data_IF_256442293975
#
_entry.id   IF_256442293975
#
_cell.length_a   1.000
_cell.length_b   1.000
_cell.length_c   1.000
_cell.angle_alpha   90.00
_cell.angle_beta   90.00
_cell.angle_gamma   90.00
#
_symmetry.space_group_name_H-M   'P 1'
#
loop_
_entity.id
_entity.type
_entity.pdbx_description
1 polymer ?
#
# COMPACT_ATOMS: atom_id res chain seq x y z
N UNK A 1 4.17 12.03 -23.61
CA UNK A 1 4.32 10.52 -23.56
C UNK A 1 4.34 11.27 -21.81
N UNK A 2 3.36 10.37 -21.07
CA UNK A 2 3.51 10.68 -19.40
C UNK A 2 4.51 9.02 -19.26
N UNK A 3 5.16 9.89 -18.22
CA UNK A 3 6.64 8.45 -17.47
C UNK A 3 5.53 7.86 -16.48
N UNK A 4 5.74 6.38 -16.51
CA UNK A 4 4.64 5.14 -15.15
C UNK A 4 5.78 5.95 -13.90
N UNK A 5 4.78 6.46 -13.17
CA UNK A 5 4.88 6.33 -11.57
C UNK A 5 5.53 4.93 -11.39
N UNK A 6 6.85 5.20 -10.67
CA UNK A 6 7.31 4.28 -10.06
C UNK A 6 7.29 4.42 -8.58
N UNK A 7 7.24 5.62 -7.83
CA UNK A 7 7.38 5.71 -6.23
C UNK A 7 6.35 7.09 -5.97
N UNK A 8 5.52 6.66 -5.30
CA UNK A 8 4.55 7.66 -4.62
C UNK A 8 5.01 7.48 -3.15
N UNK A 9 5.21 8.82 -2.76
CA UNK A 9 5.52 9.29 -1.00
C UNK A 9 4.67 10.29 -0.90
N UNK A 10 3.78 9.78 0.19
CA UNK A 10 2.47 10.79 0.89
C UNK A 10 2.81 10.49 2.07
N UNK A 11 3.56 9.81 2.59
CA UNK A 11 3.56 9.96 4.22
C UNK A 11 3.08 10.89 5.25
N UNK A 12 3.02 10.84 6.50
CA UNK A 12 2.86 12.12 7.28
C UNK A 12 1.43 13.27 6.51
N UNK A 13 0.36 12.60 5.99
CA UNK A 13 -0.22 13.27 5.74
C UNK A 13 -1.93 12.84 6.68
N UNK A 14 -2.91 13.35 6.55
CA UNK A 14 -4.33 13.18 6.40
C UNK A 14 -4.99 12.45 5.94
N UNK A 15 -4.19 11.26 5.35
CA UNK A 15 -4.88 10.32 4.39
C UNK A 15 -6.16 9.44 5.19
N UNK A 16 -7.19 9.13 5.06
CA UNK A 16 -8.07 8.50 5.73
C UNK A 16 -8.40 7.26 4.67
N UNK A 17 -8.66 7.24 3.40
CA UNK A 17 -8.77 6.03 2.81
C UNK A 17 -8.14 5.80 1.52
N UNK A 18 -7.54 5.36 0.72
CA UNK A 18 -6.95 4.65 -0.36
C UNK A 18 -7.86 5.16 -2.02
N UNK A 19 -7.73 5.91 -2.46
CA UNK A 19 -9.40 5.59 -3.56
C UNK A 19 -8.63 4.58 -4.40
N UNK A 20 -9.92 4.17 -5.07
CA UNK A 20 -9.54 2.46 -6.01
C UNK A 20 -9.05 3.28 -7.35
N UNK A 21 -9.08 4.50 -7.94
CA UNK A 21 -8.07 4.58 -8.58
C UNK A 21 -6.60 4.49 -8.23
N UNK A 22 -6.00 3.92 -7.13
CA UNK A 22 -4.51 3.68 -6.91
C UNK A 22 -4.26 2.17 -7.98
N UNK A 23 -5.48 1.45 -8.33
CA UNK A 23 -5.05 0.29 -9.39
C UNK A 23 -4.65 0.51 -10.79
N UNK A 24 -4.74 1.78 -10.86
CA UNK A 24 -4.48 2.45 -12.56
C UNK A 24 -2.62 2.65 -12.03
N UNK A 25 -1.91 2.23 -11.16
CA UNK A 25 -0.75 2.58 -11.16
C UNK A 25 -0.14 0.62 -10.76
N UNK A 26 -0.79 -0.10 -10.91
CA UNK A 26 -1.15 -1.75 -10.41
C UNK A 26 0.71 -2.14 -11.42
N UNK A 27 0.62 -1.71 -12.88
CA UNK A 27 1.99 -1.93 -13.96
C UNK A 27 3.18 -0.90 -13.83
N UNK A 28 3.19 -0.19 -12.98
CA UNK A 28 4.06 0.89 -12.77
C UNK A 28 4.87 0.80 -11.49
N UNK A 29 4.07 0.77 -10.32
CA UNK A 29 4.25 1.66 -8.85
C UNK A 29 5.42 0.21 -8.03
N UNK A 30 6.31 0.76 -8.00
CA UNK A 30 7.22 0.03 -7.51
C UNK A 30 7.65 0.10 -5.85
N UNK A 31 7.11 1.78 -5.11
CA UNK A 31 7.47 1.67 -3.87
C UNK A 31 6.31 2.84 -3.45
N UNK A 32 5.49 2.52 -2.60
CA UNK A 32 3.97 3.20 -1.50
C UNK A 32 4.67 3.45 -0.09
N UNK A 33 4.81 4.78 -0.07
CA UNK A 33 4.93 4.84 1.26
C UNK A 33 3.50 6.23 1.76
N UNK A 34 2.89 5.03 2.57
CA UNK A 34 1.79 6.18 3.57
C UNK A 34 2.38 6.08 5.03
N UNK A 35 2.99 5.86 5.16
CA UNK A 35 3.47 5.98 6.84
C UNK A 35 3.00 7.46 7.18
N UNK A 36 2.24 7.43 8.33
CA UNK A 36 2.07 8.27 9.44
C UNK A 36 0.60 8.99 9.02
N UNK A 37 -0.02 8.40 8.63
CA UNK A 37 -1.23 8.71 7.79
C UNK A 37 -2.74 8.23 9.02
N UNK A 38 -3.97 8.64 8.69
CA UNK A 38 -4.81 7.80 8.98
C UNK A 38 -5.76 7.02 8.34
N UNK A 39 -5.29 5.88 7.83
CA UNK A 39 -5.87 4.55 7.41
C UNK A 39 -6.00 4.00 8.63
N UNK A 40 -7.70 3.07 8.28
CA UNK A 40 -8.14 2.29 9.17
C UNK A 40 -7.95 0.84 8.36
N UNK A 41 -7.66 0.87 7.07
CA UNK A 41 -8.21 -0.04 6.18
C UNK A 41 -7.38 0.30 4.76
N UNK A 42 -7.28 -0.31 3.69
CA UNK A 42 -6.44 -0.47 2.49
C UNK A 42 -6.79 -1.82 1.82
N UNK A 43 -6.94 -1.30 0.29
CA UNK A 43 -7.34 -2.47 -0.79
C UNK A 43 -6.33 -3.54 -0.91
N UNK A 44 -6.17 -4.49 0.09
CA UNK A 44 -4.86 -5.39 -0.06
C UNK A 44 -5.03 -6.31 -1.28
N UNK A 45 -6.19 -6.63 -1.33
CA UNK A 45 -6.66 -7.62 -2.88
C UNK A 45 -6.05 -7.21 -3.88
N UNK A 46 -5.82 -5.80 -3.82
CA UNK A 46 -5.60 -4.76 -5.23
C UNK A 46 -3.57 -4.68 -5.08
N UNK A 47 -3.77 -4.16 -4.10
CA UNK A 47 -1.97 -4.31 -3.94
C UNK A 47 -1.49 -5.44 -3.74
N UNK A 48 -1.64 -6.62 -3.57
CA UNK A 48 -1.33 -7.88 -3.50
C UNK A 48 -0.83 -7.85 -5.12
N UNK A 49 -1.70 -7.42 -6.25
CA UNK A 49 -1.57 -7.85 -7.07
C UNK A 49 -0.77 -7.07 -7.96
N UNK A 50 -0.42 -5.81 -7.67
CA UNK A 50 0.51 -5.37 -8.16
C UNK A 50 2.02 -5.79 -8.03
N UNK A 51 2.34 -5.74 -9.91
CA UNK A 51 3.38 -6.71 -10.14
C UNK A 51 4.98 -5.92 -10.06
N UNK A 52 4.86 -5.21 -10.12
CA UNK A 52 6.05 -4.04 -9.56
C UNK A 52 6.26 -3.60 -8.39
N UNK A 53 5.50 -3.72 -7.33
CA UNK A 53 5.65 -2.95 -5.91
C UNK A 53 6.21 -4.21 -5.16
N UNK A 54 7.21 -3.50 -4.42
CA UNK A 54 8.53 -4.00 -3.39
C UNK A 54 8.18 -3.46 -2.05
N UNK A 55 7.75 -2.14 -2.19
CA UNK A 55 7.70 -1.79 -0.96
C UNK A 55 6.28 -0.89 -0.26
N UNK A 56 5.80 -1.51 0.72
CA UNK A 56 4.62 -0.47 1.25
C UNK A 56 4.89 -0.23 2.75
N UNK A 57 4.69 0.86 3.01
CA UNK A 57 4.91 1.26 4.37
C UNK A 57 3.67 1.50 4.92
N UNK A 58 2.84 0.82 6.19
CA UNK A 58 1.55 1.60 6.72
C UNK A 58 1.90 1.86 7.69
N UNK A 59 3.28 1.98 8.10
CA UNK A 59 3.43 2.16 9.56
C UNK A 59 3.13 3.20 10.31
N UNK A 60 2.56 3.81 11.56
CA UNK A 60 2.17 4.67 12.29
C UNK A 60 0.56 5.62 11.49
N UNK A 61 0.08 4.32 11.13
CA UNK A 61 -1.65 4.37 10.67
C UNK A 61 -1.91 4.25 11.60
N UNK A 62 -4.05 4.28 11.73
CA UNK A 62 -4.99 3.72 12.55
C UNK A 62 -5.32 2.35 12.16
N UNK A 63 -4.51 0.87 12.17
CA UNK A 63 -4.54 0.11 10.93
C UNK A 63 -5.42 -0.39 12.79
N UNK A 64 -6.08 -1.49 12.86
CA UNK A 64 -6.21 -2.11 13.94
C UNK A 64 -5.44 -3.60 13.78
N UNK A 65 -5.10 -4.39 15.44
CA UNK A 65 -4.72 -5.32 15.17
C UNK A 65 -5.39 -6.70 14.40
N UNK A 66 -6.33 -6.61 14.69
CA UNK A 66 -7.18 -7.63 13.67
C UNK A 66 -7.03 -7.34 11.71
N UNK A 67 -7.04 -6.29 11.56
CA UNK A 67 -6.50 -6.01 10.19
C UNK A 67 -5.18 -6.06 10.27
N UNK A 68 -4.05 -5.89 10.85
CA UNK A 68 -2.79 -6.11 10.32
C UNK A 68 -3.03 -7.57 10.48
N UNK A 69 -3.68 -8.26 10.87
CA UNK A 69 -3.56 -9.93 10.84
C UNK A 69 -3.91 -10.44 9.57
N UNK A 70 -4.87 -9.84 9.05
CA UNK A 70 -5.66 -9.82 7.69
C UNK A 70 -4.53 -9.76 7.06
N UNK A 71 -4.08 -8.59 6.51
CA UNK A 71 -3.03 -7.57 6.34
C UNK A 71 -1.95 -8.86 5.66
N UNK A 72 -1.47 -9.14 7.29
CA UNK A 72 -0.30 -10.13 7.12
C UNK A 72 -0.38 -11.09 5.93
N UNK A 73 -1.58 -11.75 6.59
CA UNK A 73 -2.13 -13.15 5.45
C UNK A 73 -2.39 -12.84 3.67
N UNK A 74 -2.67 -11.68 3.85
CA UNK A 74 -3.11 -11.65 2.27
C UNK A 74 -1.74 -10.91 1.34
N UNK A 75 -0.82 -10.73 2.24
CA UNK A 75 0.34 -9.87 1.59
C UNK A 75 1.49 -11.31 1.77
N UNK A 76 1.42 -12.49 2.33
CA UNK A 76 2.25 -13.61 2.69
C UNK A 76 1.96 -13.86 0.88
N UNK A 77 0.95 -14.10 0.63
CA UNK A 77 0.55 -14.87 -0.75
C UNK A 77 1.65 -14.15 -1.95
N UNK A 78 2.32 -12.89 -1.82
CA UNK A 78 2.93 -11.99 -2.64
C UNK A 78 4.20 -11.73 -1.87
N UNK A 79 5.26 -12.46 -1.74
CA UNK A 79 6.28 -12.59 -0.69
C UNK A 79 7.71 -11.14 -1.42
N UNK A 80 7.61 -10.75 -2.55
CA UNK A 80 7.97 -10.03 -3.08
C UNK A 80 7.88 -8.76 -2.64
N UNK A 81 6.42 -8.41 -2.09
CA UNK A 81 5.64 -7.06 -1.22
C UNK A 81 6.76 -7.19 -0.02
N UNK A 82 7.48 -6.14 0.51
CA UNK A 82 7.54 -6.02 1.91
C UNK A 82 6.98 -5.05 2.57
N UNK A 83 6.08 -5.35 3.34
CA UNK A 83 5.15 -4.15 4.07
C UNK A 83 5.32 -4.07 5.73
N UNK A 84 5.54 -2.78 6.14
CA UNK A 84 5.92 -2.21 7.12
C UNK A 84 4.64 -1.63 7.60
N UNK A 85 3.76 -1.92 8.99
CA UNK A 85 3.11 -1.77 9.89
C UNK A 85 3.12 -1.13 11.14
#
# INVERSE_FOLDING_TARGET
MKAPLKILFVGSNNITTLPATINSLTDSLESLDLHGNKLTTVPAEELVKMNKLRFLSLEKNQITADEVARLKAIFSTNPRITVFF
#
